data_IF_994566217987
#
_entry.id   IF_994566217987
#
_cell.length_a   1.000
_cell.length_b   1.000
_cell.length_c   1.000
_cell.angle_alpha   90.00
_cell.angle_beta   90.00
_cell.angle_gamma   90.00
#
_symmetry.space_group_name_H-M   'P 1'
#
loop_
_entity.id
_entity.type
_entity.pdbx_description
1 polymer ?
#
# COMPACT_ATOMS: atom_id res chain seq x y z
N UNK A 1 32.57 40.15 -29.97
CA UNK A 1 31.84 39.96 -28.84
C UNK A 1 32.69 38.42 -28.97
N UNK A 2 33.05 37.49 -27.90
CA UNK A 2 33.38 36.45 -27.93
C UNK A 2 32.33 35.11 -27.47
N UNK A 3 32.52 34.70 -28.72
CA UNK A 3 30.86 33.22 -28.67
C UNK A 3 31.59 32.46 -27.76
N UNK A 4 31.25 32.19 -26.09
CA UNK A 4 31.84 31.01 -25.63
C UNK A 4 31.27 30.01 -26.11
N UNK A 5 31.76 29.04 -26.42
CA UNK A 5 31.55 27.45 -27.04
C UNK A 5 31.68 26.97 -25.37
N UNK A 6 30.68 26.04 -25.60
CA UNK A 6 29.86 25.56 -24.15
C UNK A 6 29.97 24.15 -25.10
N UNK A 7 30.92 23.82 -26.17
CA UNK A 7 31.02 22.25 -26.07
C UNK A 7 31.98 21.48 -25.14
N UNK A 8 31.76 21.77 -24.04
CA UNK A 8 32.06 20.90 -22.94
C UNK A 8 31.73 19.28 -23.47
N UNK A 9 33.06 18.79 -23.76
CA UNK A 9 33.31 17.16 -23.98
C UNK A 9 32.55 16.81 -22.85
N UNK A 10 30.93 15.89 -23.06
CA UNK A 10 30.99 14.87 -22.27
C UNK A 10 31.81 13.98 -22.61
N UNK A 11 32.41 13.02 -21.41
CA UNK A 11 33.34 12.16 -21.32
C UNK A 11 32.44 10.75 -21.56
N UNK A 12 32.88 9.89 -22.25
CA UNK A 12 32.60 8.77 -22.60
C UNK A 12 31.86 7.90 -21.63
N UNK A 13 32.29 8.05 -20.56
CA UNK A 13 33.02 7.35 -19.32
C UNK A 13 31.55 8.39 -18.70
N UNK A 14 31.19 8.92 -18.56
CA UNK A 14 29.73 9.86 -17.75
C UNK A 14 28.81 9.67 -18.40
N UNK A 15 28.61 9.64 -20.22
CA UNK A 15 27.68 9.02 -20.54
C UNK A 15 27.49 7.61 -20.52
N UNK A 16 28.22 6.39 -20.13
CA UNK A 16 28.34 5.19 -20.05
C UNK A 16 28.00 4.72 -18.67
N UNK A 17 28.70 6.18 -17.58
CA UNK A 17 27.97 5.64 -16.11
C UNK A 17 26.00 5.92 -16.15
N UNK A 18 26.24 6.99 -16.90
CA UNK A 18 24.61 7.54 -16.64
C UNK A 18 23.23 6.46 -17.43
N UNK A 19 23.91 6.10 -18.44
CA UNK A 19 23.14 4.80 -19.76
C UNK A 19 23.33 3.38 -19.14
N UNK A 20 24.04 2.99 -18.33
CA UNK A 20 23.76 2.03 -17.41
C UNK A 20 23.15 1.98 -15.79
N UNK A 21 23.25 3.42 -15.12
CA UNK A 21 22.28 3.62 -14.67
C UNK A 21 21.31 3.56 -14.95
N UNK A 22 20.84 4.65 -15.74
CA UNK A 22 19.64 4.33 -16.52
C UNK A 22 18.64 3.40 -17.03
N UNK A 23 19.42 2.11 -17.52
CA UNK A 23 19.40 1.04 -17.76
C UNK A 23 18.98 0.07 -16.29
N UNK A 24 19.63 -0.16 -15.22
CA UNK A 24 19.68 -0.68 -14.10
C UNK A 24 18.34 -0.33 -13.68
N UNK A 25 17.64 1.04 -13.60
CA UNK A 25 16.75 1.68 -13.13
C UNK A 25 15.41 0.81 -13.72
N UNK A 26 15.48 1.18 -15.05
CA UNK A 26 14.38 0.25 -16.33
C UNK A 26 14.17 -1.17 -15.88
N UNK A 27 15.34 -1.92 -15.65
CA UNK A 27 15.16 -3.34 -15.28
C UNK A 27 14.51 -3.61 -13.68
N UNK A 28 15.12 -2.87 -13.19
CA UNK A 28 13.85 -3.02 -11.89
C UNK A 28 12.79 -2.40 -11.87
N UNK A 29 12.31 -1.74 -12.45
CA UNK A 29 11.24 -1.36 -12.78
C UNK A 29 10.21 -2.18 -13.53
N UNK A 30 10.77 -2.62 -14.62
CA UNK A 30 10.08 -3.56 -15.44
C UNK A 30 9.39 -4.74 -14.64
N UNK A 31 10.86 -5.30 -13.78
CA UNK A 31 10.80 -6.51 -12.40
C UNK A 31 9.56 -6.02 -11.70
N UNK A 32 9.26 -4.89 -11.16
CA UNK A 32 8.57 -4.17 -10.35
C UNK A 32 6.76 -4.68 -11.02
N UNK A 33 6.54 -3.85 -12.16
CA UNK A 33 5.69 -4.00 -13.39
C UNK A 33 5.01 -5.45 -13.44
N UNK A 34 6.19 -6.18 -13.80
CA UNK A 34 6.04 -7.96 -14.24
C UNK A 34 5.58 -8.81 -12.64
N UNK A 35 6.05 -8.22 -11.79
CA UNK A 35 5.85 -8.84 -10.79
C UNK A 35 4.20 -8.20 -10.44
N UNK A 36 3.87 -7.22 -10.06
CA UNK A 36 2.64 -6.31 -10.06
C UNK A 36 1.61 -7.11 -10.72
N UNK A 37 1.61 -6.91 -12.13
CA UNK A 37 0.84 -7.35 -12.89
C UNK A 37 0.43 -9.00 -12.89
N UNK A 38 1.76 -10.08 -12.42
CA UNK A 38 1.30 -11.49 -12.02
C UNK A 38 0.62 -11.92 -10.48
N UNK A 39 1.17 -10.69 -9.84
CA UNK A 39 0.36 -10.96 -8.92
C UNK A 39 -1.42 -10.56 -8.85
N UNK A 40 -1.61 -9.68 -9.88
CA UNK A 40 -2.76 -9.09 -9.94
C UNK A 40 -3.49 -9.78 -10.90
N UNK A 41 -2.57 -10.72 -11.44
CA UNK A 41 -3.72 -11.46 -12.16
C UNK A 41 -3.70 -13.23 -11.24
N UNK A 42 -3.07 -13.00 -11.05
CA UNK A 42 -3.42 -14.46 -9.32
C UNK A 42 -3.97 -14.21 -8.58
N UNK A 43 -4.60 -12.71 -8.34
CA UNK A 43 -5.42 -12.30 -7.80
C UNK A 43 -7.05 -12.35 -8.30
N UNK A 44 -7.04 -11.94 -9.63
CA UNK A 44 -8.11 -11.91 -10.42
C UNK A 44 -8.24 -13.69 -10.61
N UNK A 45 -7.26 -14.51 -10.89
CA UNK A 45 -7.74 -15.89 -11.17
C UNK A 45 -8.29 -16.54 -9.43
N UNK A 46 -7.93 -15.92 -8.92
CA UNK A 46 -8.34 -16.72 -7.07
C UNK A 46 -9.52 -16.19 -6.54
N UNK A 47 -10.39 -15.32 -7.24
CA UNK A 47 -11.60 -15.27 -6.90
C UNK A 47 -12.28 -16.56 -6.36
N UNK A 48 -11.93 -18.11 -6.46
CA UNK A 48 -12.63 -18.97 -6.65
C UNK A 48 -12.37 -19.54 -5.47
N UNK A 49 -11.13 -19.53 -4.53
CA UNK A 49 -10.76 -19.86 -2.51
C UNK A 49 -10.10 -20.27 -2.64
N UNK A 50 -8.54 -19.56 -2.98
CA UNK A 50 -7.55 -20.25 -1.67
C UNK A 50 -7.53 -19.10 -0.51
N UNK A 51 -8.48 -18.74 -0.31
CA UNK A 51 -8.77 -17.54 1.46
C UNK A 51 -9.53 -18.65 1.69
N UNK A 52 -9.77 -19.68 2.00
CA UNK A 52 -11.04 -20.53 2.15
C UNK A 52 -10.06 -21.44 3.52
N UNK A 53 -8.96 -21.37 3.75
CA UNK A 53 -8.02 -22.40 4.64
C UNK A 53 -8.47 -21.03 6.02
N UNK A 54 -9.06 -21.99 6.70
CA UNK A 54 -9.25 -21.99 8.01
C UNK A 54 -7.70 -20.89 9.35
N UNK A 55 -6.92 -21.28 8.70
CA UNK A 55 -6.31 -20.34 9.44
C UNK A 55 -5.71 -18.72 9.10
N UNK A 56 -6.01 -18.61 7.72
CA UNK A 56 -6.01 -17.43 7.38
C UNK A 56 -6.98 -16.37 7.20
N UNK A 57 -8.29 -17.10 7.33
CA UNK A 57 -9.69 -16.28 7.80
C UNK A 57 -9.09 -15.97 9.14
N UNK A 58 -9.01 -16.62 10.00
CA UNK A 58 -8.52 -15.80 11.69
C UNK A 58 -7.57 -14.88 11.65
N UNK A 59 -7.16 -15.07 10.75
CA UNK A 59 -6.20 -14.19 10.97
C UNK A 59 -6.31 -12.61 10.39
N UNK A 60 -6.96 -12.51 9.26
CA UNK A 60 -8.11 -11.55 8.65
C UNK A 60 -9.35 -11.33 9.47
N UNK A 61 -9.59 -12.00 10.32
CA UNK A 61 -10.48 -11.14 11.22
C UNK A 61 -9.79 -10.91 12.51
N UNK A 62 -8.90 -11.16 13.33
CA UNK A 62 -8.36 -10.22 13.55
C UNK A 62 -7.70 -9.29 13.90
N UNK A 63 -6.94 -9.11 12.57
CA UNK A 63 -6.79 -7.74 11.71
C UNK A 63 -7.71 -6.90 11.80
N UNK A 64 -9.26 -7.28 11.38
CA UNK A 64 -10.19 -6.72 11.14
C UNK A 64 -10.48 -5.70 12.45
N UNK A 65 -10.35 -6.38 13.20
CA UNK A 65 -10.94 -6.10 15.04
C UNK A 65 -9.91 -5.33 15.17
N UNK A 66 -8.56 -5.05 15.18
CA UNK A 66 -7.67 -4.53 15.71
C UNK A 66 -7.31 -3.08 14.61
N UNK A 67 -7.58 -2.71 13.51
CA UNK A 67 -7.60 -2.21 12.44
C UNK A 67 -8.71 -1.46 12.81
N UNK A 68 -10.43 -1.72 13.06
CA UNK A 68 -11.29 -1.37 13.60
C UNK A 68 -11.04 -0.72 15.06
N UNK A 69 -10.28 -1.30 15.91
CA UNK A 69 -10.25 -0.71 17.52
C UNK A 69 -9.16 0.63 17.41
N UNK A 70 -8.17 0.18 16.28
CA UNK A 70 -7.05 1.80 16.24
C UNK A 70 -8.02 2.75 15.58
N UNK A 71 -8.56 2.50 14.47
CA UNK A 71 -9.64 3.49 13.95
C UNK A 71 -10.03 4.45 14.17
N UNK A 72 -11.10 3.74 15.15
CA UNK A 72 -12.12 4.22 16.63
C UNK A 72 -11.69 5.23 17.29
N UNK A 73 -10.47 4.85 18.16
CA UNK A 73 -9.10 5.29 18.99
C UNK A 73 -8.98 6.88 17.90
N UNK A 74 -8.52 6.69 17.20
CA UNK A 74 -7.85 7.75 16.23
C UNK A 74 -9.08 8.88 15.09
N UNK A 75 -10.26 8.12 15.13
CA UNK A 75 -11.64 9.09 14.65
C UNK A 75 -12.43 9.53 16.03
N UNK A 76 -12.01 9.25 17.18
CA UNK A 76 -12.56 9.96 18.14
C UNK A 76 -11.94 11.06 18.95
N UNK A 77 -10.46 10.26 19.08
CA UNK A 77 -9.98 11.51 19.87
C UNK A 77 -8.88 12.20 19.41
N UNK A 78 -8.75 11.98 18.12
CA UNK A 78 -7.78 13.10 17.18
C UNK A 78 -8.94 13.77 16.17
N UNK A 79 -9.62 13.38 15.31
CA UNK A 79 -10.95 14.15 14.59
C UNK A 79 -12.42 14.38 15.41
N UNK A 80 -12.31 14.05 17.06
CA UNK A 80 -13.25 14.52 17.62
C UNK A 80 -14.45 14.21 16.75
N UNK A 81 -15.02 12.96 15.83
CA UNK A 81 -16.09 12.53 15.53
C UNK A 81 -16.44 11.51 16.14
N UNK A 82 -18.24 11.81 16.47
CA UNK A 82 -18.77 10.87 17.28
C UNK A 82 -19.10 9.64 16.59
N UNK A 83 -18.49 8.81 16.63
CA UNK A 83 -18.05 7.47 15.74
C UNK A 83 -18.56 6.63 16.85
N UNK A 84 -19.95 5.67 16.82
CA UNK A 84 -20.52 4.82 17.54
C UNK A 84 -20.26 3.58 16.87
N UNK A 85 -19.26 2.75 17.74
CA UNK A 85 -19.38 1.01 17.30
C UNK A 85 -20.29 0.29 17.89
N UNK A 86 -21.48 0.14 17.43
CA UNK A 86 -22.97 -0.69 17.59
C UNK A 86 -22.77 -2.00 16.98
N UNK A 87 -22.04 -2.74 16.09
CA UNK A 87 -21.43 -4.07 15.60
C UNK A 87 -19.66 -4.37 15.71
N UNK A 88 -19.56 -5.80 15.59
CA UNK A 88 -18.06 -5.72 14.71
C UNK A 88 -17.87 -5.35 13.80
N UNK A 89 -18.78 -4.99 12.94
CA UNK A 89 -17.96 -4.24 11.04
C UNK A 89 -18.82 -2.77 10.72
N UNK A 90 -19.29 -2.49 11.99
CA UNK A 90 -20.49 -1.32 11.38
C UNK A 90 -19.78 0.18 12.24
N UNK A 91 -19.39 1.20 11.59
CA UNK A 91 -19.51 2.30 11.85
C UNK A 91 -20.12 3.30 11.95
N UNK A 92 -21.08 4.22 13.00
CA UNK A 92 -22.40 4.88 12.67
C UNK A 92 -22.10 6.36 12.68
N UNK A 93 -22.46 7.15 12.26
CA UNK A 93 -22.08 8.62 12.30
C UNK A 93 -23.83 8.80 12.90
N UNK A 94 -23.65 10.59 13.30
CA UNK A 94 -24.83 11.12 14.11
C UNK A 94 -26.29 11.28 12.64
N UNK A 95 -25.61 11.47 11.85
CA UNK A 95 -26.54 11.80 10.61
C UNK A 95 -27.52 10.62 10.05
N UNK A 96 -28.72 10.70 10.12
CA UNK A 96 -29.17 9.34 9.89
C UNK A 96 -29.25 8.45 9.15
N UNK A 97 -28.75 9.02 7.67
CA UNK A 97 -28.51 8.08 6.49
C UNK A 97 -26.73 7.68 6.16
N UNK A 98 -25.64 8.01 7.11
CA UNK A 98 -24.45 7.61 6.97
C UNK A 98 -24.22 6.60 8.15
N UNK A 99 -23.67 5.36 7.34
CA UNK A 99 -23.30 4.17 8.56
C UNK A 99 -22.59 3.17 7.42
N UNK A 100 -21.16 2.89 8.06
CA UNK A 100 -20.26 2.35 6.85
C UNK A 100 -20.40 0.81 7.67
N UNK A 101 -20.70 0.36 6.33
CA UNK A 101 -20.33 -1.37 6.57
C UNK A 101 -18.78 -2.20 6.43
N UNK A 102 -18.10 -1.68 7.32
CA UNK A 102 -16.90 -2.52 7.41
C UNK A 102 -16.81 -4.15 6.80
N UNK A 103 -17.18 -4.48 5.32
CA UNK A 103 -16.72 -5.92 4.96
C UNK A 103 -15.31 -6.09 4.67
N UNK A 104 -14.79 -7.21 4.77
CA UNK A 104 -13.58 -7.68 4.38
C UNK A 104 -12.63 -7.03 3.16
N UNK A 105 -12.80 -6.36 2.37
CA UNK A 105 -12.40 -5.74 1.50
C UNK A 105 -11.92 -4.11 2.06
N UNK A 106 -12.10 -4.01 3.18
CA UNK A 106 -11.82 -2.62 3.80
C UNK A 106 -11.06 -2.88 4.93
N UNK A 107 -10.23 -4.29 5.22
CA UNK A 107 -9.34 -4.36 5.95
C UNK A 107 -8.21 -4.26 5.83
N UNK A 108 -7.73 -3.71 4.63
CA UNK A 108 -6.04 -3.77 4.29
C UNK A 108 -5.68 -5.29 4.05
N UNK A 109 -6.55 -6.39 4.45
CA UNK A 109 -5.28 -7.64 4.53
C UNK A 109 -5.36 -8.05 3.46
N UNK A 110 -6.21 -7.93 2.08
CA UNK A 110 -5.51 -8.94 0.44
C UNK A 110 -4.32 -6.98 -0.23
N UNK A 111 -4.10 -6.15 0.49
CA UNK A 111 -2.93 -5.10 0.72
C UNK A 111 -1.65 -6.08 1.61
N UNK A 112 -1.70 -6.37 2.66
CA UNK A 112 -0.85 -7.06 3.73
C UNK A 112 -0.10 -8.59 2.78
N UNK A 113 -1.02 -8.81 2.38
CA UNK A 113 -0.98 -10.62 1.17
C UNK A 113 0.18 -10.20 0.02
N UNK A 114 -0.36 -9.24 -0.31
CA UNK A 114 0.45 -8.37 -1.55
C UNK A 114 1.87 -8.17 -1.67
N UNK A 115 1.61 -7.47 -0.84
CA UNK A 115 3.07 -6.89 0.01
C UNK A 115 3.94 -7.85 0.46
N UNK A 116 3.83 -9.14 1.48
CA UNK A 116 4.77 -10.28 1.81
C UNK A 116 4.86 -11.21 -0.23
N UNK A 117 3.97 -10.83 -0.46
CA UNK A 117 4.19 -11.68 -1.59
C UNK A 117 5.38 -11.26 -2.55
N UNK A 118 4.93 -9.87 -2.70
CA UNK A 118 5.60 -9.02 -3.69
C UNK A 118 7.31 -9.24 -3.17
N UNK A 119 7.34 -8.67 -1.47
CA UNK A 119 9.21 -8.90 -1.21
C UNK A 119 9.80 -9.85 -1.10
N UNK A 120 8.79 -11.12 -0.94
CA UNK A 120 8.97 -12.64 -1.07
C UNK A 120 9.68 -12.94 -2.25
N UNK A 121 9.22 -13.01 -3.50
CA UNK A 121 9.22 -13.02 -4.40
C UNK A 121 10.26 -12.24 -5.25
N UNK A 122 10.43 -10.83 -4.88
CA UNK A 122 11.47 -10.08 -5.66
C UNK A 122 12.91 -10.06 -5.28
N UNK A 123 13.71 -10.29 -6.22
CA UNK A 123 15.21 -10.66 -6.04
C UNK A 123 15.80 -9.83 -4.63
N UNK A 124 16.79 -10.40 -3.84
CA UNK A 124 17.90 -9.80 -2.78
C UNK A 124 18.19 -10.77 -1.64
N UNK A 125 19.38 -10.97 -0.84
CA UNK A 125 19.86 -11.73 0.15
C UNK A 125 18.79 -11.91 1.15
N UNK A 126 18.62 -13.35 1.25
CA UNK A 126 17.68 -13.87 2.19
C UNK A 126 17.29 -13.10 3.87
N UNK A 127 18.70 -12.69 4.21
CA UNK A 127 18.96 -12.30 5.65
C UNK A 127 17.66 -10.95 6.03
N UNK A 128 18.05 -10.10 4.55
CA UNK A 128 17.74 -8.55 4.54
C UNK A 128 16.11 -8.67 4.26
N UNK A 129 15.69 -9.63 3.90
CA UNK A 129 14.43 -9.66 3.38
C UNK A 129 13.50 -10.07 5.02
N UNK A 130 13.95 -10.67 5.45
CA UNK A 130 13.72 -11.56 6.67
C UNK A 130 13.10 -10.25 7.88
N UNK A 131 13.99 -8.94 7.87
CA UNK A 131 13.79 -8.47 8.63
C UNK A 131 13.13 -7.13 7.97
N UNK A 132 13.04 -7.04 6.79
CA UNK A 132 12.69 -6.06 5.77
C UNK A 132 10.91 -6.47 5.99
N UNK A 133 10.84 -7.92 5.67
CA UNK A 133 9.39 -8.11 5.15
C UNK A 133 8.27 -8.05 6.61
N UNK A 134 8.39 -8.31 7.74
CA UNK A 134 8.18 -7.52 8.84
C UNK A 134 7.93 -6.24 9.00
N UNK A 135 8.46 -5.15 8.89
CA UNK A 135 8.56 -3.65 8.63
C UNK A 135 7.97 -3.19 7.80
N UNK A 136 7.90 -3.88 6.18
CA UNK A 136 7.11 -3.53 5.36
C UNK A 136 5.51 -3.58 5.49
N UNK A 137 5.38 -4.92 6.29
CA UNK A 137 3.95 -5.08 7.15
C UNK A 137 3.22 -4.38 7.98
N UNK A 138 4.31 -3.74 9.24
CA UNK A 138 4.07 -3.15 9.81
C UNK A 138 3.60 -2.16 9.02
N UNK A 139 4.35 -1.48 8.14
CA UNK A 139 3.63 0.23 7.32
C UNK A 139 2.59 -0.49 6.59
N UNK A 140 2.47 -1.04 5.73
CA UNK A 140 0.85 -1.20 5.37
C UNK A 140 -0.20 -1.46 6.40
N UNK A 141 0.12 -2.00 7.32
CA UNK A 141 -1.25 -2.19 8.17
C UNK A 141 -1.21 -0.65 8.95
N UNK A 142 -0.21 0.08 8.98
CA UNK A 142 -0.48 1.66 9.36
C UNK A 142 -1.28 2.21 8.30
N UNK A 143 -1.11 2.13 6.75
CA UNK A 143 -1.69 2.59 5.73
C UNK A 143 -3.12 2.13 5.77
N UNK A 144 -3.92 1.00 6.50
CA UNK A 144 -4.68 0.55 6.17
C UNK A 144 -5.78 0.78 7.21
N UNK A 145 -4.74 1.18 8.90
CA UNK A 145 -5.80 2.06 10.01
C UNK A 145 -6.08 3.40 9.11
N UNK A 146 -5.01 4.24 8.21
CA UNK A 146 -5.25 5.60 8.01
C UNK A 146 -6.02 5.64 6.66
N UNK A 147 -6.39 4.80 5.77
CA UNK A 147 -7.68 4.32 4.98
C UNK A 147 -8.88 4.16 5.82
N UNK A 148 -8.81 3.54 6.67
CA UNK A 148 -10.24 3.20 7.38
C UNK A 148 -10.44 4.64 8.32
N UNK A 149 -9.67 5.52 8.31
CA UNK A 149 -9.64 7.26 9.21
C UNK A 149 -10.59 8.16 8.12
N UNK A 150 -9.77 7.58 7.00
CA UNK A 150 -9.52 8.94 5.75
C UNK A 150 -11.19 8.24 5.27
N UNK A 151 -11.53 7.14 5.17
CA UNK A 151 -13.55 6.58 4.59
C UNK A 151 -13.95 7.35 5.86
N UNK A 152 -13.50 6.96 7.09
CA UNK A 152 -14.99 7.63 7.87
C UNK A 152 -15.02 9.25 8.05
N UNK A 153 -13.73 9.94 7.71
CA UNK A 153 -13.87 11.74 7.61
C UNK A 153 -14.42 11.25 6.27
N UNK A 154 -14.29 11.06 5.28
CA UNK A 154 -14.89 10.78 4.19
C UNK A 154 -16.68 11.02 4.02
N UNK A 155 -17.22 9.62 4.28
CA UNK A 155 -18.46 9.86 4.74
C UNK A 155 -18.79 10.85 6.11
N UNK A 156 -18.50 11.29 6.65
CA UNK A 156 -18.73 12.00 7.89
C UNK A 156 -19.01 13.90 7.24
N UNK A 157 -18.16 14.02 6.24
CA UNK A 157 -18.25 15.39 5.97
C UNK A 157 -18.31 15.71 3.94
N UNK A 158 -17.92 14.29 3.66
CA UNK A 158 -18.51 14.52 2.09
C UNK A 158 -18.71 13.56 1.29
N UNK A 159 -20.05 12.94 1.89
CA UNK A 159 -20.57 11.58 1.09
C UNK A 159 -20.93 11.72 -0.12
N UNK A 160 -20.75 12.67 -0.90
CA UNK A 160 -20.82 13.32 -2.31
C UNK A 160 -19.92 12.44 -3.03
N UNK A 161 -18.50 12.60 -2.07
CA UNK A 161 -16.95 12.10 -3.00
C UNK A 161 -17.06 10.77 -2.29
N UNK A 162 -17.44 9.97 -1.69
CA UNK A 162 -17.72 8.71 -0.98
C UNK A 162 -16.70 7.75 -2.58
N UNK A 163 -17.42 7.66 -3.57
CA UNK A 163 -17.04 6.64 -4.49
C UNK A 163 -15.76 6.79 -5.17
N UNK A 164 -15.68 8.42 -5.36
CA UNK A 164 -14.35 8.57 -5.97
C UNK A 164 -12.94 8.42 -4.42
N UNK A 165 -13.18 8.37 -3.50
CA UNK A 165 -12.55 8.16 -2.25
C UNK A 165 -12.16 6.88 -1.94
N UNK A 166 -13.21 6.10 -1.96
CA UNK A 166 -13.43 4.98 -1.86
C UNK A 166 -12.71 4.03 -3.00
N UNK A 167 -12.59 3.85 -3.91
CA UNK A 167 -12.58 3.35 -5.30
C UNK A 167 -11.22 3.58 -5.52
N UNK A 168 -10.85 4.81 -6.05
CA UNK A 168 -9.38 5.55 -7.02
C UNK A 168 -8.34 6.05 -5.88
N UNK A 169 -9.19 6.94 -5.09
CA UNK A 169 -8.29 7.89 -4.18
C UNK A 169 -7.79 6.54 -2.72
N UNK A 170 -8.04 5.40 -2.19
CA UNK A 170 -7.27 4.40 -1.67
C UNK A 170 -6.62 3.31 -2.87
N UNK A 171 -7.01 3.19 -3.51
CA UNK A 171 -6.30 2.34 -4.21
C UNK A 171 -5.19 3.27 -4.71
N UNK A 172 -4.94 4.13 -5.39
CA UNK A 172 -3.75 5.09 -5.06
C UNK A 172 -2.87 5.66 -4.23
N UNK A 173 -3.02 5.31 -3.23
CA UNK A 173 -2.72 5.35 -1.07
C UNK A 173 -1.55 4.26 -1.84
N UNK A 174 -2.18 3.62 -1.64
CA UNK A 174 -1.75 1.92 -1.74
C UNK A 174 -0.38 2.05 -2.52
N UNK A 175 -0.73 2.12 -3.47
CA UNK A 175 -0.08 1.41 -4.72
C UNK A 175 1.05 2.61 -4.33
N UNK A 176 1.20 3.61 -4.22
CA UNK A 176 2.29 4.51 -3.57
C UNK A 176 2.99 4.26 -2.86
N UNK A 177 2.36 4.31 -1.03
CA UNK A 177 3.02 3.37 -0.23
C UNK A 177 3.52 2.01 -1.04
N UNK A 178 3.21 1.11 -1.60
CA UNK A 178 3.60 -0.34 -1.86
C UNK A 178 4.95 0.24 -3.35
N UNK A 179 5.24 1.21 -3.46
CA UNK A 179 6.11 2.05 -4.70
C UNK A 179 7.56 2.91 -3.85
N UNK A 180 6.43 3.46 -2.72
CA UNK A 180 7.95 3.94 -1.66
C UNK A 180 8.56 2.75 -1.17
N UNK A 181 7.56 1.82 -0.34
CA UNK A 181 8.53 1.17 0.39
C UNK A 181 9.91 0.56 -0.70
N UNK A 182 9.10 -0.49 -1.95
CA UNK A 182 10.14 -1.09 -3.15
C UNK A 182 11.11 0.20 -3.15
N UNK A 183 11.29 1.22 -3.19
CA UNK A 183 12.64 2.39 -3.62
C UNK A 183 13.27 2.40 -2.54
N UNK A 184 12.38 2.05 -1.15
CA UNK A 184 13.85 2.06 0.04
C UNK A 184 14.33 0.65 0.56
N UNK A 185 13.34 -0.13 -0.43
CA UNK A 185 13.82 -1.83 -0.75
C UNK A 185 15.00 -1.70 -1.72
N UNK A 186 14.93 -0.74 -2.56
CA UNK A 186 16.03 -1.24 -3.75
C UNK A 186 17.11 -0.42 -3.57
N UNK A 187 17.26 1.34 -2.68
CA UNK A 187 18.31 1.95 -3.02
C UNK A 187 19.09 1.47 -1.21
N UNK A 188 18.21 0.83 -0.27
CA UNK A 188 18.96 1.28 1.10
C UNK A 188 18.68 -0.39 1.87
N UNK A 189 18.45 -1.68 1.43
CA UNK A 189 18.15 -2.48 2.01
C UNK A 189 18.87 -3.85 0.96
N UNK A 190 18.21 -3.48 -0.43
CA UNK A 190 19.22 -4.77 -1.37
C UNK A 190 20.91 -4.20 -1.68
N UNK A 191 21.49 -5.58 -0.70
CA UNK A 191 23.24 -5.73 -1.33
C UNK A 191 23.30 -5.98 -2.57
N UNK A 192 23.92 -5.39 -3.13
CA UNK A 192 24.17 -5.22 -4.98
C UNK A 192 25.35 -7.03 -4.51
#
# INVERSE_FOLDING_TARGET
MKKKSIAGSLNSSTICKLFIRNQKWLHETLLLVAILLFLGLIYRIKHTGLFSWLPVGWFADRLILMIRDSSWFIGKYIFQLNVVCRKTFILYFPDPDSSILIYQGCSGFSELVKTAMFFSIYPGALKQKLWFIPVALLFVFAIAVLRMVCLSIAVAYYPNLWDFVHTRLMTFMFYGALFALWVVYVEYVKSV
#
